data_IF_721789480221
#
_entry.id   IF_721789480221
#
_cell.length_a   1.000
_cell.length_b   1.000
_cell.length_c   1.000
_cell.angle_alpha   90.00
_cell.angle_beta   90.00
_cell.angle_gamma   90.00
#
_symmetry.space_group_name_H-M   'P 1'
#
loop_
_entity.id
_entity.type
_entity.pdbx_description
1 polymer ?
#
# COMPACT_ATOMS: atom_id res chain seq x y z
N UNK A 1 15.70 6.10 9.65
CA UNK A 1 14.79 5.67 9.95
C UNK A 1 13.64 6.29 9.30
N UNK A 2 13.90 7.21 8.37
CA UNK A 2 13.41 8.03 7.25
C UNK A 2 13.72 7.39 6.04
N UNK A 3 14.82 7.16 5.86
CA UNK A 3 15.38 6.18 4.42
C UNK A 3 15.52 4.98 4.58
N UNK A 4 14.75 4.00 5.61
CA UNK A 4 14.14 2.78 5.69
C UNK A 4 12.38 2.91 4.92
N UNK A 5 11.60 4.29 5.53
CA UNK A 5 10.68 4.36 5.42
C UNK A 5 10.33 4.92 3.29
N UNK A 6 11.50 5.65 2.99
CA UNK A 6 11.59 5.86 1.78
C UNK A 6 11.75 4.94 0.53
N UNK A 7 12.49 3.69 1.40
CA UNK A 7 13.01 2.65 0.69
C UNK A 7 11.85 1.48 0.16
N UNK A 8 11.25 1.13 1.57
CA UNK A 8 9.68 0.95 1.58
C UNK A 8 8.32 1.67 0.71
N UNK A 9 8.38 2.80 0.73
CA UNK A 9 7.68 3.75 -0.46
C UNK A 9 8.21 3.37 -1.68
N UNK A 10 9.86 3.35 -1.88
CA UNK A 10 10.43 3.07 -3.42
C UNK A 10 10.06 1.39 -3.95
N UNK A 11 9.90 0.48 -3.07
CA UNK A 11 9.48 -0.46 -3.20
C UNK A 11 8.02 -0.88 -3.30
N UNK A 12 6.78 0.33 -3.35
CA UNK A 12 5.39 0.11 -3.67
C UNK A 12 5.47 0.74 -5.13
N UNK A 13 6.56 0.69 -5.94
CA UNK A 13 6.24 1.09 -7.29
C UNK A 13 5.45 0.17 -8.01
N UNK A 14 4.85 1.14 -9.09
CA UNK A 14 3.48 0.44 -9.73
C UNK A 14 4.23 -0.74 -10.48
N UNK A 15 4.96 -1.45 -11.19
CA UNK A 15 5.72 -2.57 -11.54
C UNK A 15 5.74 -3.83 -10.12
N UNK A 16 6.02 -3.44 -9.03
CA UNK A 16 5.95 -4.49 -8.30
C UNK A 16 4.29 -4.62 -7.47
N UNK A 17 3.87 -3.73 -7.34
CA UNK A 17 2.36 -3.40 -6.85
C UNK A 17 1.62 -4.59 -7.88
N UNK A 18 1.76 -4.62 -9.09
CA UNK A 18 1.57 -5.08 -10.08
C UNK A 18 1.47 -7.10 -9.61
N UNK A 19 2.67 -7.70 -8.94
CA UNK A 19 3.12 -8.83 -8.74
C UNK A 19 2.35 -9.54 -7.68
N UNK A 20 1.31 -8.67 -7.32
CA UNK A 20 0.52 -9.16 -5.41
C UNK A 20 -0.77 -9.41 -5.97
N UNK A 21 -1.03 -10.63 -6.17
CA UNK A 21 -2.46 -10.98 -6.35
C UNK A 21 -3.53 -10.27 -5.60
N UNK A 22 -5.18 -9.91 -5.78
CA UNK A 22 -6.38 -10.17 -5.59
C UNK A 22 -6.19 -9.91 -3.92
N UNK A 23 -6.11 -10.54 -3.61
CA UNK A 23 -6.49 -11.24 -2.13
C UNK A 23 -5.32 -11.09 -1.07
N UNK A 24 -3.50 -10.94 -1.40
CA UNK A 24 -2.43 -10.43 -1.15
C UNK A 24 -3.05 -8.76 -0.77
N UNK A 25 -3.46 -8.37 -1.78
CA UNK A 25 -3.80 -6.95 -1.64
C UNK A 25 -4.71 -6.22 -0.86
N UNK A 26 -5.81 -7.34 -0.93
CA UNK A 26 -7.14 -6.91 0.26
C UNK A 26 -6.25 -7.43 1.90
N UNK A 27 -5.12 -8.70 2.18
CA UNK A 27 -4.60 -8.80 3.43
C UNK A 27 -3.89 -7.68 3.61
N UNK A 28 -2.94 -7.08 2.83
CA UNK A 28 -2.31 -5.56 3.08
C UNK A 28 -2.84 -4.64 3.48
N UNK A 29 -4.54 -4.30 2.74
CA UNK A 29 -5.29 -3.19 2.87
C UNK A 29 -5.54 -3.57 4.35
N UNK A 30 -5.69 -4.06 5.00
CA UNK A 30 -6.23 -4.29 6.13
C UNK A 30 -5.04 -4.15 7.49
N UNK A 31 -4.00 -4.53 7.15
CA UNK A 31 -2.69 -4.04 7.88
C UNK A 31 -1.78 -3.18 7.82
N UNK A 32 -2.51 -2.16 6.13
CA UNK A 32 -2.31 -0.91 6.16
C UNK A 32 -3.17 0.03 7.02
N UNK A 33 -4.45 -0.73 7.06
CA UNK A 33 -5.43 0.80 7.67
C UNK A 33 -5.29 0.04 9.19
N UNK A 34 -4.59 -0.61 10.38
CA UNK A 34 -4.12 -0.70 10.99
C UNK A 34 -2.68 0.29 11.15
N UNK A 35 -1.84 0.21 10.21
CA UNK A 35 -0.95 1.49 10.32
C UNK A 35 -1.12 2.75 10.09
N UNK A 36 -1.91 3.16 9.76
CA UNK A 36 -2.41 4.44 9.11
C UNK A 36 -3.23 4.88 10.82
N UNK A 37 -4.32 4.24 11.25
CA UNK A 37 -4.62 4.53 12.12
C UNK A 37 -4.00 4.40 13.51
N UNK A 38 -2.80 3.54 13.59
CA UNK A 38 -2.22 2.65 15.05
C UNK A 38 -0.98 3.18 15.18
N UNK A 39 0.17 3.89 13.90
CA UNK A 39 1.00 4.07 13.49
C UNK A 39 1.73 4.61 14.50
N UNK A 40 3.38 4.16 14.93
CA UNK A 40 4.11 4.57 15.83
C UNK A 40 4.17 6.49 15.87
N UNK A 41 4.66 6.43 14.31
CA UNK A 41 4.36 7.72 13.93
C UNK A 41 3.58 7.98 13.00
N UNK A 42 3.73 9.58 12.42
CA UNK A 42 3.30 10.58 11.68
C UNK A 42 3.11 9.75 10.27
N UNK A 43 5.02 9.94 10.13
CA UNK A 43 5.21 9.28 8.97
C UNK A 43 5.12 8.30 8.28
N UNK A 44 4.91 7.30 9.64
CA UNK A 44 4.25 5.61 9.04
C UNK A 44 3.11 5.68 8.89
N UNK A 45 2.44 6.51 9.72
CA UNK A 45 0.36 6.62 9.40
C UNK A 45 0.18 7.32 7.89
N UNK A 46 1.25 8.13 7.47
CA UNK A 46 0.93 8.74 6.14
C UNK A 46 1.29 7.59 4.78
N UNK A 47 2.57 7.23 5.31
CA UNK A 47 3.06 5.95 4.44
C UNK A 47 1.80 4.91 4.25
N UNK A 48 1.34 4.63 5.53
CA UNK A 48 0.46 4.06 5.28
C UNK A 48 -0.73 4.66 4.02
N UNK A 49 -1.48 5.30 4.73
CA UNK A 49 -2.54 5.64 3.85
C UNK A 49 -2.27 6.10 2.44
N UNK A 50 -0.93 6.27 2.08
CA UNK A 50 -0.44 6.70 0.52
C UNK A 50 -0.72 5.26 -0.66
N UNK A 51 0.01 4.15 0.45
CA UNK A 51 0.40 2.69 0.01
C UNK A 51 -1.14 2.33 -0.19
N UNK A 52 -2.32 2.65 0.28
CA UNK A 52 -3.68 2.08 0.46
C UNK A 52 -4.60 2.71 -0.78
N UNK A 53 -3.77 3.97 -0.72
CA UNK A 53 -4.56 4.90 -2.05
C UNK A 53 -4.13 4.03 -3.52
N UNK A 54 -2.83 3.96 -3.27
CA UNK A 54 -2.24 3.45 -4.70
C UNK A 54 -2.69 1.66 -4.96
N UNK A 55 -2.86 1.24 -3.72
CA UNK A 55 -3.61 -0.11 -4.32
C UNK A 55 -5.22 -0.30 -4.26
N UNK A 56 -5.78 0.82 -3.93
CA UNK A 56 -7.05 1.20 -4.20
C UNK A 56 -7.37 0.70 -5.33
N UNK A 57 -6.27 1.94 -6.16
CA UNK A 57 -6.64 2.52 -7.15
C UNK A 57 -6.21 1.64 -8.21
N UNK A 58 -5.38 0.57 -8.01
CA UNK A 58 -4.91 -0.84 -8.85
C UNK A 58 -5.79 -1.08 -8.67
N UNK A 59 -6.64 -1.80 -7.61
CA UNK A 59 -7.82 -2.61 -7.27
C UNK A 59 -8.85 -2.45 -8.60
N UNK A 60 -9.15 -1.19 -7.87
CA UNK A 60 -10.55 -0.31 -8.88
C UNK A 60 -10.24 -0.47 -10.58
N UNK A 61 -9.02 0.06 -11.16
CA UNK A 61 -8.67 0.20 -12.10
C UNK A 61 -8.17 -1.45 -12.97
N UNK A 62 -8.68 -2.76 -13.05
CA UNK A 62 -8.64 -3.91 -13.19
C UNK A 62 -9.78 -4.17 -14.57
N UNK A 63 -9.50 -3.86 -15.83
CA UNK A 63 -10.63 -4.09 -16.81
C UNK A 63 -10.03 -5.75 -17.30
N UNK A 64 -10.01 -6.72 -16.37
CA UNK A 64 -9.74 -7.66 -17.15
C UNK A 64 -11.27 -8.71 -16.80
N UNK A 65 -11.94 -7.95 -16.05
CA UNK A 65 -13.35 -8.99 -15.80
C UNK A 65 -14.07 -7.59 -15.66
N UNK A 66 -14.99 -7.37 -16.49
CA UNK A 66 -16.67 -7.01 -17.02
C UNK A 66 -16.88 -7.67 -17.85
#
# INVERSE_FOLDING_TARGET
>A
MEELLDVLLDGVTEPRLKLISRDEAGALMVLLGVLEGQGPTEEIRQAAGEMRLRLVSRLAWNPAVS
#
